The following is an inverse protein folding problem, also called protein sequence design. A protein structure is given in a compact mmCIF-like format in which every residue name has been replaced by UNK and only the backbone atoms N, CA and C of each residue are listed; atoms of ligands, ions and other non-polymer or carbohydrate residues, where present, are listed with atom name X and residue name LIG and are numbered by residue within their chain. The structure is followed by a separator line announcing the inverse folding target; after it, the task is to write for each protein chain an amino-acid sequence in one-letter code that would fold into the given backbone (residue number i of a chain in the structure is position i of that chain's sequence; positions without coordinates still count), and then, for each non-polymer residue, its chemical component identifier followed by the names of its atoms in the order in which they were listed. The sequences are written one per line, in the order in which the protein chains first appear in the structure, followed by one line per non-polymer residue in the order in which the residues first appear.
data_IF_671576150944
#
_entry.id   IF_671576150944
#
_cell.length_a   1.000
_cell.length_b   1.000
_cell.length_c   1.000
_cell.angle_alpha   90.00
_cell.angle_beta   90.00
_cell.angle_gamma   90.00
#
_symmetry.space_group_name_H-M   'P 1'
#
loop_
_entity.id
_entity.type
_entity.pdbx_description
1 polymer ?
#
# COMPACT_ATOMS: atom_id res chain seq x y z
N UNK A 1 14.05 -3.11 -17.28
CA UNK A 1 12.32 -2.96 -17.57
C UNK A 1 11.69 -2.11 -17.70
N UNK A 2 10.87 -2.07 -19.17
CA UNK A 2 9.94 -0.98 -19.02
C UNK A 2 8.53 -1.20 -18.84
N UNK A 3 7.74 -0.34 -18.61
CA UNK A 3 6.05 0.02 -18.50
C UNK A 3 6.11 1.51 -19.39
N UNK A 4 4.97 1.02 -20.17
CA UNK A 4 4.48 2.29 -20.76
C UNK A 4 2.83 2.22 -20.77
N UNK A 5 2.27 3.42 -19.97
CA UNK A 5 1.19 3.71 -19.94
C UNK A 5 0.72 5.26 -20.76
N UNK A 6 -0.63 5.05 -21.58
CA UNK A 6 -0.79 6.06 -22.25
C UNK A 6 0.38 7.36 -22.76
N UNK A 7 1.25 6.35 -23.50
CA UNK A 7 2.59 6.75 -23.97
C UNK A 7 3.58 7.86 -22.84
N UNK A 8 3.25 7.39 -21.67
CA UNK A 8 4.50 7.33 -21.00
C UNK A 8 5.31 5.92 -20.55
N UNK A 9 6.10 6.08 -20.74
CA UNK A 9 7.16 5.22 -20.83
C UNK A 9 7.94 5.58 -19.39
N UNK A 10 8.14 4.42 -18.45
CA UNK A 10 8.83 4.49 -17.28
C UNK A 10 9.84 3.03 -17.40
N UNK A 11 11.01 3.84 -17.13
CA UNK A 11 12.24 2.55 -17.07
C UNK A 11 12.19 2.21 -15.92
N UNK A 12 12.53 1.13 -15.44
CA UNK A 12 13.43 0.13 -13.87
C UNK A 12 14.35 -0.39 -14.29
N UNK A 13 15.37 -0.35 -13.37
CA UNK A 13 16.26 -0.66 -13.12
C UNK A 13 16.64 -1.74 -12.09
N UNK A 14 17.04 -3.09 -11.78
CA UNK A 14 17.51 -3.65 -10.65
C UNK A 14 18.90 -4.05 -10.09
N UNK A 15 19.23 -4.11 -8.84
CA UNK A 15 20.33 -4.85 -8.54
C UNK A 15 20.35 -6.59 -8.59
N UNK A 16 21.48 -6.97 -8.43
CA UNK A 16 21.68 -8.37 -8.72
C UNK A 16 20.76 -9.71 -7.78
N UNK A 17 20.14 -8.96 -6.79
CA UNK A 17 18.93 -9.69 -6.07
C UNK A 17 17.98 -9.08 -6.14
N UNK A 18 17.54 -8.65 -7.04
CA UNK A 18 16.38 -8.21 -8.06
C UNK A 18 15.36 -7.16 -7.16
N UNK A 19 16.16 -6.14 -6.46
CA UNK A 19 15.68 -4.91 -6.03
C UNK A 19 15.95 -4.23 -6.56
N UNK A 20 14.91 -3.17 -6.76
CA UNK A 20 13.97 -1.83 -7.41
C UNK A 20 15.82 -0.76 -6.99
N UNK A 21 16.23 -0.85 -8.03
CA UNK A 21 17.34 0.71 -7.33
C UNK A 21 17.13 2.01 -8.59
N UNK A 22 15.98 1.95 -9.15
CA UNK A 22 15.70 2.94 -10.51
C UNK A 22 13.85 2.81 -10.72
N UNK A 23 13.75 3.99 -10.85
CA UNK A 23 12.61 4.74 -12.00
C UNK A 23 12.48 5.20 -12.09
N UNK A 24 12.61 5.71 -13.02
CA UNK A 24 12.48 6.68 -14.14
C UNK A 24 11.01 6.99 -15.79
N UNK A 25 10.48 8.12 -15.21
CA UNK A 25 9.81 8.52 -16.47
C UNK A 25 9.96 10.17 -16.53
N UNK A 26 9.12 10.58 -17.73
CA UNK A 26 9.22 12.15 -18.29
C UNK A 26 9.07 12.79 -17.00
N UNK A 27 9.76 13.80 -16.08
CA UNK A 27 9.42 14.54 -15.29
C UNK A 27 9.69 14.05 -14.02
N UNK A 28 9.59 12.71 -13.72
CA UNK A 28 10.26 11.69 -12.68
C UNK A 28 11.10 10.86 -12.54
N UNK A 29 12.34 11.18 -11.56
CA UNK A 29 13.34 10.69 -11.55
C UNK A 29 13.48 9.58 -10.02
N UNK A 30 13.54 8.41 -9.53
CA UNK A 30 13.84 8.05 -8.29
C UNK A 30 14.74 7.12 -8.60
N UNK A 31 16.04 7.08 -6.95
CA UNK A 31 16.67 5.69 -7.11
C UNK A 31 16.77 5.37 -5.71
N UNK A 32 17.22 4.37 -5.54
CA UNK A 32 17.54 3.71 -4.18
C UNK A 32 18.62 2.81 -4.23
N UNK A 33 18.97 2.59 -2.40
CA UNK A 33 19.78 2.32 -2.30
C UNK A 33 19.57 1.39 -1.04
N UNK A 34 20.23 0.05 -0.91
CA UNK A 34 19.68 -0.71 0.03
C UNK A 34 21.14 -1.35 1.03
N UNK A 35 21.20 -1.68 2.24
CA UNK A 35 21.63 -2.62 2.81
C UNK A 35 21.88 -3.96 2.66
N UNK A 36 22.47 -4.85 3.44
CA UNK A 36 22.84 -6.13 3.39
C UNK A 36 21.44 -7.00 3.56
N UNK A 37 20.50 -6.59 4.08
CA UNK A 37 18.92 -6.88 5.03
C UNK A 37 18.26 -6.19 3.94
N UNK A 38 18.39 -5.74 3.21
CA UNK A 38 17.64 -5.14 2.37
C UNK A 38 16.70 -3.40 2.91
N UNK A 39 17.20 -3.36 4.51
CA UNK A 39 16.65 -1.96 4.21
C UNK A 39 17.06 -1.22 3.18
N UNK A 40 16.54 -0.17 2.65
CA UNK A 40 16.63 1.16 2.20
C UNK A 40 17.51 1.79 2.99
N UNK A 41 18.82 2.70 2.02
CA UNK A 41 19.74 3.49 2.95
C UNK A 41 19.35 4.93 2.62
N UNK A 42 19.37 4.97 0.97
CA UNK A 42 18.93 6.30 0.23
C UNK A 42 17.64 6.10 -0.55
N UNK A 43 16.92 7.07 -0.36
CA UNK A 43 15.97 7.36 -1.60
C UNK A 43 16.65 8.98 -2.37
N UNK A 44 16.49 9.02 -3.33
CA UNK A 44 17.37 10.04 -4.19
C UNK A 44 15.71 10.49 -5.23
N UNK A 45 14.81 11.75 -4.93
CA UNK A 45 13.70 12.05 -5.69
C UNK A 45 14.08 13.27 -6.70
N UNK A 46 13.92 13.00 -8.22
CA UNK A 46 14.49 14.53 -8.65
C UNK A 46 15.26 15.20 -8.19
N UNK A 47 16.85 14.85 -7.53
CA UNK A 47 18.02 15.37 -7.44
C UNK A 47 18.23 15.19 -6.01
N UNK A 48 16.83 14.98 -5.12
CA UNK A 48 16.74 15.51 -3.61
C UNK A 48 16.87 13.96 -2.69
N UNK A 49 18.53 14.55 -2.41
CA UNK A 49 18.63 12.88 -1.49
C UNK A 49 18.39 12.99 -0.69
N UNK A 50 17.09 11.56 0.31
CA UNK A 50 17.13 11.49 1.60
C UNK A 50 17.94 10.23 2.47
N UNK A 51 18.56 10.44 3.32
CA UNK A 51 19.45 8.94 3.74
C UNK A 51 17.97 8.33 5.06
N UNK A 52 18.14 7.13 5.36
CA UNK A 52 17.03 6.00 5.88
C UNK A 52 18.16 5.31 6.85
N UNK A 53 17.62 6.01 8.42
CA UNK A 53 19.05 5.37 9.26
C UNK A 53 18.03 4.21 9.80
N UNK A 54 18.54 2.81 10.15
CA UNK A 54 18.10 1.94 10.58
C UNK A 54 18.77 1.73 11.66
N UNK A 55 17.90 0.74 13.10
CA UNK A 55 18.43 0.04 14.45
C UNK A 55 19.32 -0.82 13.70
N UNK A 56 19.94 -2.31 14.75
CA UNK A 56 20.06 -3.51 14.30
C UNK A 56 19.29 -4.68 14.49
N UNK A 57 17.92 -3.59 14.19
CA UNK A 57 16.45 -4.50 14.76
C UNK A 57 15.62 -4.58 13.24
N UNK A 58 16.27 -3.76 12.44
CA UNK A 58 15.90 -3.20 11.03
C UNK A 58 14.60 -2.45 11.41
N UNK A 59 14.60 -1.48 12.35
CA UNK A 59 13.40 -0.45 12.76
C UNK A 59 14.00 0.98 12.27
N UNK A 60 13.50 1.53 11.26
CA UNK A 60 13.32 2.74 10.49
C UNK A 60 13.94 3.93 11.88
N UNK A 61 14.45 4.48 12.47
CA UNK A 61 14.62 5.22 13.31
C UNK A 61 14.46 6.94 12.96
N UNK A 62 14.65 7.02 11.66
CA UNK A 62 14.67 8.05 10.92
C UNK A 62 15.10 8.26 9.70
N UNK A 63 14.38 9.42 8.43
CA UNK A 63 14.89 9.72 7.79
C UNK A 63 15.53 11.06 7.52
N UNK A 64 16.80 11.36 6.87
CA UNK A 64 17.76 12.64 6.56
C UNK A 64 17.38 13.51 5.66
N UNK A 65 17.38 14.19 5.66
CA UNK A 65 18.20 15.28 4.16
C UNK A 65 18.78 16.27 4.69
N UNK A 66 20.20 16.08 3.63
CA UNK A 66 20.80 17.37 3.80
C UNK A 66 21.70 17.52 5.60
N UNK A 67 21.97 16.59 6.09
CA UNK A 67 22.01 16.71 7.53
C UNK A 67 21.21 16.57 8.71
N UNK A 68 19.90 17.19 8.17
CA UNK A 68 18.81 17.27 9.12
C UNK A 68 17.94 16.43 9.24
N UNK A 69 17.33 15.63 10.61
CA UNK A 69 15.89 14.63 10.49
C UNK A 69 14.89 15.35 10.21
N UNK A 70 14.25 14.96 8.91
CA UNK A 70 13.20 15.49 8.56
C UNK A 70 11.68 14.56 8.98
N UNK A 71 11.94 13.15 9.53
CA UNK A 71 10.82 12.29 9.82
C UNK A 71 11.74 11.24 10.52
N UNK A 72 11.33 11.10 11.70
CA UNK A 72 11.43 10.37 13.18
C UNK A 72 10.95 9.33 13.32
N UNK A 73 10.80 8.03 13.39
CA UNK A 73 9.68 7.45 14.37
C UNK A 73 10.26 6.44 15.37
N UNK A 74 8.58 5.68 16.29
CA UNK A 74 9.42 5.38 17.54
C UNK A 74 8.62 4.11 17.57
N UNK A 75 9.29 3.25 18.30
CA UNK A 75 8.48 1.35 18.47
C UNK A 75 8.34 1.14 19.52
N UNK A 76 7.47 0.07 19.60
CA UNK A 76 7.78 -0.72 20.86
C UNK A 76 8.38 -1.63 21.04
N UNK A 77 8.28 -2.53 22.16
CA UNK A 77 8.94 -3.52 22.49
C UNK A 77 8.60 -4.91 21.59
N UNK A 78 7.33 -4.99 20.89
CA UNK A 78 6.44 -6.00 19.66
C UNK A 78 7.68 -5.82 18.32
N UNK A 79 7.97 -4.91 17.88
CA UNK A 79 8.48 -3.81 17.01
C UNK A 79 7.64 -2.67 15.73
N UNK A 80 6.43 -2.81 17.12
CA UNK A 80 5.24 -1.93 15.88
C UNK A 80 5.66 -0.22 16.11
N UNK A 81 5.48 0.02 15.07
CA UNK A 81 5.47 1.64 14.86
C UNK A 81 4.85 2.64 15.42
N UNK A 82 5.08 3.20 16.94
CA UNK A 82 3.85 3.74 17.51
C UNK A 82 3.57 5.34 17.67
N UNK A 83 4.84 6.00 17.08
CA UNK A 83 4.88 7.35 16.13
C UNK A 83 5.16 7.40 15.30
N UNK A 84 5.05 8.72 14.27
CA UNK A 84 5.88 8.77 13.15
C UNK A 84 5.61 10.37 13.58
N UNK A 85 6.49 11.14 13.68
CA UNK A 85 7.10 12.86 13.69
C UNK A 85 7.70 13.33 12.38
N UNK A 86 7.39 14.74 12.03
CA UNK A 86 7.72 15.14 10.83
C UNK A 86 7.82 16.96 11.49
N UNK A 87 9.14 16.99 11.44
CA UNK A 87 9.11 18.74 12.21
C UNK A 87 8.73 18.12 13.87
N UNK A 88 7.64 18.93 13.51
CA UNK A 88 7.04 19.12 15.19
C UNK A 88 5.76 18.42 15.28
N UNK A 89 5.14 18.21 14.35
CA UNK A 89 3.84 17.10 14.51
C UNK A 89 4.10 15.95 14.37
N UNK A 90 3.74 14.99 15.03
CA UNK A 90 3.24 13.81 15.71
C UNK A 90 2.01 12.92 15.46
N UNK A 91 2.17 11.96 14.59
CA UNK A 91 1.46 10.97 14.68
C UNK A 91 1.38 9.70 15.51
N UNK A 92 0.52 9.38 16.28
CA UNK A 92 -0.01 8.45 17.06
C UNK A 92 -0.57 6.73 16.78
N UNK A 93 0.57 5.70 16.75
CA UNK A 93 -0.41 4.76 16.18
C UNK A 93 -0.60 3.87 17.28
N UNK A 94 -2.34 3.31 17.99
CA UNK A 94 -2.56 2.44 18.84
C UNK A 94 -2.58 0.90 17.90
N UNK A 95 -2.38 0.19 18.85
CA UNK A 95 -2.20 -1.69 18.52
C UNK A 95 -3.32 -1.89 19.29
N UNK A 96 -3.89 -3.39 19.18
CA UNK A 96 -4.27 -4.61 19.62
C UNK A 96 -3.35 -5.37 20.21
N UNK A 97 -3.97 -6.52 20.51
CA UNK A 97 -2.93 -7.73 20.98
C UNK A 97 -2.65 -8.75 19.92
N UNK A 98 -3.05 -8.20 18.71
CA UNK A 98 -2.96 -9.16 17.40
C UNK A 98 -1.83 -8.10 16.71
N UNK A 99 -1.47 -6.59 17.51
CA UNK A 99 -0.92 -5.85 16.43
C UNK A 99 -1.67 -5.25 15.02
N UNK A 100 -2.92 -5.20 14.79
CA UNK A 100 -3.67 -4.40 14.51
C UNK A 100 -3.73 -2.92 14.72
N UNK A 101 -3.83 -1.98 13.87
CA UNK A 101 -4.13 -0.72 14.16
C UNK A 101 -5.48 -0.48 14.30
N UNK A 102 -5.68 0.45 15.77
CA UNK A 102 -6.98 0.62 16.53
C UNK A 102 -7.25 1.85 16.26
N UNK A 103 -6.03 2.42 16.72
CA UNK A 103 -6.20 4.51 16.24
C UNK A 103 -4.96 4.70 15.84
N UNK A 104 -5.11 5.70 14.94
CA UNK A 104 -4.27 7.08 14.54
C UNK A 104 -5.00 8.27 15.05
N UNK A 105 -3.75 8.69 15.92
CA UNK A 105 -4.02 9.91 16.62
C UNK A 105 -3.18 11.11 15.83
N UNK A 106 -4.07 11.80 15.72
CA UNK A 106 -3.26 13.12 14.25
C UNK A 106 -2.77 14.50 15.22
N UNK A 107 -1.62 15.55 14.54
CA UNK A 107 -1.20 16.18 15.75
C UNK A 107 -1.89 17.26 15.46
N UNK A 108 -3.25 17.19 15.41
CA UNK A 108 -4.47 18.22 15.73
C UNK A 108 -5.68 17.81 16.84
N UNK A 109 -4.85 16.24 16.90
CA UNK A 109 -5.87 15.53 17.84
C UNK A 109 -7.37 14.89 17.21
N UNK A 110 -7.51 14.74 15.79
CA UNK A 110 -8.02 14.19 15.05
C UNK A 110 -7.99 12.92 15.23
N UNK A 111 -8.84 11.52 15.12
CA UNK A 111 -8.53 10.15 15.20
C UNK A 111 -9.02 9.56 14.12
N UNK A 112 -8.65 8.49 13.71
CA UNK A 112 -9.15 7.76 12.81
C UNK A 112 -9.21 6.28 13.83
N UNK A 113 -10.53 5.42 13.97
CA UNK A 113 -10.11 4.00 14.40
C UNK A 113 -10.98 3.38 13.55
N UNK A 114 -10.50 2.10 13.80
CA UNK A 114 -10.66 0.96 13.39
C UNK A 114 -10.93 -0.55 14.01
N UNK A 115 -11.88 -1.15 13.51
CA UNK A 115 -12.29 -2.48 14.03
C UNK A 115 -12.24 -3.79 13.17
N UNK A 116 -12.18 -4.57 13.79
CA UNK A 116 -11.50 -5.99 12.91
C UNK A 116 -12.31 -7.14 13.46
N UNK A 117 -13.00 -8.54 13.09
CA UNK A 117 -13.44 -9.39 13.19
C UNK A 117 -12.21 -10.31 14.08
N UNK A 118 -12.67 -11.54 14.63
CA UNK A 118 -11.62 -12.48 14.92
C UNK A 118 -10.57 -13.10 14.27
N UNK A 119 -10.91 -12.88 12.41
CA UNK A 119 -9.82 -13.14 11.59
C UNK A 119 -9.42 -12.38 10.65
N UNK A 120 -8.92 -11.23 11.78
CA UNK A 120 -8.18 -10.29 10.68
C UNK A 120 -8.33 -9.36 9.97
N UNK A 121 -10.04 -9.11 9.81
CA UNK A 121 -10.47 -8.59 8.74
C UNK A 121 -10.83 -7.46 9.18
N UNK A 122 -10.60 -6.07 8.84
CA UNK A 122 -10.95 -4.98 8.96
C UNK A 122 -13.01 -4.91 8.36
N UNK A 123 -13.17 -4.67 9.46
CA UNK A 123 -15.06 -4.99 9.61
C UNK A 123 -15.99 -3.45 10.04
N UNK A 124 -15.05 -2.65 10.04
CA UNK A 124 -15.68 -0.73 10.28
C UNK A 124 -14.21 -0.15 10.11
N UNK A 125 -14.27 1.43 9.68
CA UNK A 125 -13.31 2.55 10.20
C UNK A 125 -14.33 3.45 10.49
N UNK A 126 -14.06 4.88 10.87
CA UNK A 126 -14.00 6.09 11.26
C UNK A 126 -12.87 6.57 11.00
N UNK A 127 -13.68 7.54 9.69
CA UNK A 127 -11.97 8.49 9.72
C UNK A 127 -12.82 10.53 9.13
N UNK A 128 -11.70 11.27 8.70
CA UNK A 128 -12.28 12.40 8.38
C UNK A 128 -13.51 12.02 7.16
N UNK A 129 -13.66 10.80 6.39
CA UNK A 129 -14.48 10.97 5.28
C UNK A 129 -15.79 10.29 6.06
N UNK A 130 -15.79 10.42 7.13
CA UNK A 130 -16.80 9.71 7.87
C UNK A 130 -17.11 8.03 8.43
N UNK A 131 -18.10 7.57 8.55
CA UNK A 131 -17.88 5.90 9.04
C UNK A 131 -18.28 5.03 7.89
N UNK A 132 -17.51 4.00 7.81
CA UNK A 132 -17.62 2.65 6.90
C UNK A 132 -17.55 1.54 7.58
N UNK A 133 -18.73 0.13 7.00
CA UNK A 133 -18.69 -1.00 7.69
C UNK A 133 -18.51 -1.67 6.37
N UNK A 134 -17.78 -2.49 6.75
CA UNK A 134 -16.85 -3.49 5.71
C UNK A 134 -17.90 -4.65 5.78
N UNK A 135 -18.82 -5.63 4.31
CA UNK A 135 -18.99 -6.48 4.45
C UNK A 135 -18.13 -7.50 2.99
N UNK A 136 -17.84 -8.77 3.19
CA UNK A 136 -16.90 -9.46 2.64
C UNK A 136 -17.86 -10.75 1.70
N UNK A 137 -17.40 -10.86 1.00
CA UNK A 137 -17.65 -12.06 0.27
C UNK A 137 -16.87 -13.25 0.86
N UNK A 138 -16.86 -13.66 2.16
CA UNK A 138 -15.96 -14.41 3.15
C UNK A 138 -15.92 -13.63 4.59
N UNK A 139 -15.22 -14.47 4.71
CA UNK A 139 -14.22 -13.94 6.28
C UNK A 139 -12.43 -13.93 6.31
N UNK A 140 -11.98 -14.37 5.36
CA UNK A 140 -10.70 -14.13 5.96
C UNK A 140 -10.17 -12.64 4.90
N UNK A 141 -8.92 -12.23 5.20
CA UNK A 141 -8.53 -11.09 4.78
C UNK A 141 -8.02 -10.30 2.92
N UNK A 142 -8.35 -11.81 2.19
CA UNK A 142 -8.09 -11.88 0.93
C UNK A 142 -9.35 -11.81 0.57
N UNK A 143 -10.39 -12.43 1.03
CA UNK A 143 -11.88 -12.28 0.59
C UNK A 143 -12.67 -10.78 0.22
N UNK A 144 -13.14 -10.37 -0.96
CA UNK A 144 -13.02 -9.44 -1.25
C UNK A 144 -14.16 -8.16 -0.41
N UNK A 145 -14.22 -7.15 -0.65
CA UNK A 145 -15.11 -6.26 0.00
C UNK A 145 -16.19 -5.98 -0.77
N UNK A 146 -17.43 -6.58 -0.29
CA UNK A 146 -18.88 -6.08 -1.44
C UNK A 146 -19.48 -4.98 -1.32
N UNK A 147 -19.37 -4.36 0.10
CA UNK A 147 -19.50 -3.15 0.54
C UNK A 147 -18.71 -2.36 1.62
N UNK A 148 -18.89 -1.11 1.89
CA UNK A 148 -17.85 -0.25 2.82
C UNK A 148 -19.36 0.55 3.36
N UNK A 149 -21.19 0.15 3.10
CA UNK A 149 -21.72 0.97 3.65
C UNK A 149 -22.50 1.77 2.84
N UNK A 150 -20.83 3.00 2.13
CA UNK A 150 -21.20 4.10 1.39
C UNK A 150 -21.39 3.94 -0.27
N UNK A 151 -20.61 2.66 -0.67
CA UNK A 151 -20.74 2.06 -2.45
C UNK A 151 -20.77 0.33 -1.81
N UNK A 152 -21.40 -0.09 -2.99
CA UNK A 152 -21.18 -1.50 -3.35
C UNK A 152 -20.34 -1.40 -4.47
N UNK A 153 -19.74 -2.65 -4.02
CA UNK A 153 -18.24 -3.36 -5.20
C UNK A 153 -18.74 -4.35 -5.83
N UNK A 154 -18.44 -4.26 -7.57
CA UNK A 154 -18.25 -5.44 -8.09
C UNK A 154 -16.49 -5.49 -7.75
N UNK A 155 -16.03 -6.78 -7.28
CA UNK A 155 -14.19 -6.74 -6.90
C UNK A 155 -13.69 -6.66 -8.10
N UNK A 156 -12.86 -5.39 -8.15
CA UNK A 156 -12.08 -5.49 -9.26
C UNK A 156 -12.87 -4.65 -10.58
N UNK A 157 -13.62 -5.08 -10.84
CA UNK A 157 -14.57 -4.47 -11.91
C UNK A 157 -15.44 -2.85 -11.68
N UNK A 158 -15.95 -2.82 -10.99
CA UNK A 158 -16.84 -1.34 -10.54
C UNK A 158 -16.99 -1.14 -9.10
N UNK A 159 -17.34 0.17 -8.58
CA UNK A 159 -18.17 0.67 -7.44
C UNK A 159 -19.20 1.08 -8.39
N UNK A 160 -20.57 1.11 -7.05
CA UNK A 160 -21.62 2.17 -7.41
C UNK A 160 -22.36 2.54 -6.40
N UNK A 161 -21.97 4.20 -6.31
CA UNK A 161 -21.99 4.96 -4.70
C UNK A 161 -23.51 5.61 -4.97
N UNK A 162 -24.44 5.35 -4.23
CA UNK A 162 -26.13 5.90 -4.47
C UNK A 162 -26.15 5.47 -6.25
N UNK A 163 -26.47 5.92 -6.86
CA UNK A 163 -26.87 5.50 -8.64
C UNK A 163 -25.81 5.71 -9.17
N UNK A 164 -24.73 6.28 -9.00
CA UNK A 164 -24.13 6.66 -10.09
C UNK A 164 -22.42 5.21 -10.04
N UNK A 165 -22.41 4.91 -11.11
CA UNK A 165 -21.25 3.78 -11.02
C UNK A 165 -20.07 4.20 -11.44
N UNK A 166 -18.83 3.76 -11.26
CA UNK A 166 -17.46 3.82 -11.98
C UNK A 166 -17.22 2.11 -12.07
N UNK A 167 -16.40 2.40 -12.74
CA UNK A 167 -15.73 1.17 -13.53
C UNK A 167 -14.50 1.45 -13.15
N UNK A 168 -13.29 0.39 -13.05
CA UNK A 168 -12.11 -0.25 -12.35
C UNK A 168 -11.56 -0.07 -13.66
N UNK A 169 -9.99 0.51 -14.03
CA UNK A 169 -8.95 0.36 -14.97
C UNK A 169 -7.95 -0.12 -14.10
N UNK A 170 -7.22 -1.52 -14.16
CA UNK A 170 -6.31 -1.61 -13.42
C UNK A 170 -5.20 -2.17 -14.15
N UNK A 171 -4.27 -1.81 -13.83
CA UNK A 171 -3.21 -2.34 -14.59
C UNK A 171 -2.41 -3.96 -14.10
N UNK A 172 -1.33 -4.66 -14.88
CA UNK A 172 -0.96 -5.82 -14.62
C UNK A 172 -1.26 -6.01 -12.67
N UNK A 173 -0.56 -5.16 -11.99
CA UNK A 173 -0.60 -5.38 -10.66
C UNK A 173 -1.66 -5.09 -9.80
N UNK A 174 -2.91 -4.88 -10.73
CA UNK A 174 -4.12 -4.94 -10.10
C UNK A 174 -4.26 -3.38 -9.43
N UNK A 175 -3.53 -2.39 -9.90
CA UNK A 175 -3.78 -0.80 -9.17
C UNK A 175 -4.66 -0.38 -10.35
N UNK A 176 -5.27 0.53 -9.72
CA UNK A 176 -6.42 1.46 -10.38
C UNK A 176 -5.93 2.77 -10.85
N UNK A 177 -5.54 2.67 -12.06
CA UNK A 177 -4.64 3.38 -12.88
C UNK A 177 -6.45 4.91 -13.00
N UNK A 178 -7.15 4.60 -13.57
CA UNK A 178 -8.25 4.81 -13.84
C UNK A 178 -9.40 4.29 -13.43
N UNK A 179 -10.48 5.49 -13.54
CA UNK A 179 -11.94 5.13 -13.50
C UNK A 179 -12.80 5.87 -14.80
N UNK A 180 -13.47 5.33 -15.42
CA UNK A 180 -14.65 5.65 -16.20
C UNK A 180 -16.11 5.32 -15.95
N UNK A 181 -17.24 6.46 -16.33
CA UNK A 181 -18.54 6.14 -16.14
C UNK A 181 -19.04 5.24 -17.51
N UNK A 182 -20.87 5.02 -16.73
CA UNK A 182 -20.92 4.49 -17.76
C UNK A 182 -21.02 4.75 -19.03
N UNK A 183 -20.60 6.26 -19.82
CA UNK A 183 -20.10 6.67 -21.17
C UNK A 183 -19.05 6.41 -21.66
N UNK A 184 -18.34 5.64 -20.77
CA UNK A 184 -16.86 5.24 -21.15
C UNK A 184 -16.01 6.17 -20.81
N UNK A 185 -16.47 7.60 -20.62
CA UNK A 185 -15.55 8.89 -20.15
C UNK A 185 -14.88 8.57 -18.84
N UNK A 186 -13.52 9.17 -19.23
CA UNK A 186 -12.64 8.93 -18.10
C UNK A 186 -12.91 10.28 -17.14
N UNK A 187 -13.11 9.86 -15.74
CA UNK A 187 -13.79 10.73 -14.80
C UNK A 187 -12.38 10.88 -13.99
N UNK A 188 -11.76 10.23 -13.48
CA UNK A 188 -10.54 10.05 -12.22
C UNK A 188 -9.27 9.17 -13.01
N UNK A 189 -8.10 10.05 -12.49
CA UNK A 189 -6.55 9.35 -12.39
C UNK A 189 -5.65 9.59 -11.54
N UNK A 190 -5.27 7.98 -11.34
CA UNK A 190 -4.18 7.25 -10.36
C UNK A 190 -2.91 7.23 -10.92
N UNK A 191 -2.27 8.18 -10.35
CA UNK A 191 -0.85 7.50 -10.89
C UNK A 191 0.23 7.51 -9.43
N UNK A 192 0.76 6.26 -9.30
CA UNK A 192 1.53 5.88 -8.28
C UNK A 192 3.33 6.01 -8.62
N UNK A 193 4.21 5.90 -7.67
CA UNK A 193 5.24 5.71 -7.65
C UNK A 193 5.12 4.35 -7.86
N UNK A 194 6.69 3.50 -7.89
CA UNK A 194 6.84 1.71 -7.99
C UNK A 194 6.50 1.01 -6.18
N UNK A 195 6.70 2.01 -5.53
CA UNK A 195 6.10 1.73 -4.34
C UNK A 195 5.06 1.94 -3.64
N UNK A 196 4.00 2.51 -4.52
CA UNK A 196 2.37 2.61 -4.18
C UNK A 196 2.51 3.82 -3.78
N UNK A 197 3.31 5.01 -3.32
CA UNK A 197 3.07 6.63 -3.19
C UNK A 197 2.18 7.46 -4.18
N UNK A 198 1.28 7.60 -4.21
CA UNK A 198 0.35 8.47 -5.13
C UNK A 198 1.07 9.83 -5.46
N UNK A 199 1.13 9.87 -7.06
CA UNK A 199 2.36 11.25 -7.02
C UNK A 199 1.54 12.05 -7.81
N UNK A 200 0.46 11.57 -8.39
CA UNK A 200 -0.43 12.61 -9.30
C UNK A 200 -1.89 11.69 -9.23
N UNK A 201 -3.16 12.70 -9.08
CA UNK A 201 -4.51 12.14 -8.95
C UNK A 201 -5.68 13.20 -9.95
N UNK A 202 -6.39 12.99 -10.67
CA UNK A 202 -8.02 13.68 -11.05
C UNK A 202 -8.87 13.16 -10.80
N UNK A 203 -9.60 14.02 -10.39
CA UNK A 203 -11.40 13.50 -9.94
C UNK A 203 -11.26 13.35 -8.56
N UNK A 204 -12.68 13.15 -8.17
CA UNK A 204 -12.93 13.15 -6.18
C UNK A 204 -13.64 12.03 -6.48
N UNK A 205 -13.92 10.91 -6.53
CA UNK A 205 -14.23 10.00 -6.37
C UNK A 205 -13.81 8.98 -5.52
N UNK A 206 -14.42 9.02 -4.10
CA UNK A 206 -13.21 8.03 -2.55
C UNK A 206 -13.45 7.04 -2.96
N UNK A 207 -12.57 6.04 -3.56
CA UNK A 207 -12.74 4.77 -4.02
C UNK A 207 -11.63 4.49 -2.95
N UNK A 208 -11.64 3.24 -1.75
CA UNK A 208 -10.55 2.33 -1.56
C UNK A 208 -9.25 1.89 -1.99
N UNK A 209 -10.00 1.33 -3.29
CA UNK A 209 -9.15 0.44 -4.05
C UNK A 209 -8.44 1.32 -5.25
N UNK A 210 -7.32 1.67 -4.75
CA UNK A 210 -6.36 2.41 -5.36
C UNK A 210 -5.17 1.07 -5.75
N UNK A 211 -3.82 1.53 -5.53
CA UNK A 211 -2.45 0.62 -5.80
C UNK A 211 -2.87 -0.47 -5.22
N UNK A 212 -2.55 -1.23 -5.71
CA UNK A 212 -2.86 -2.66 -6.19
C UNK A 212 -4.23 -3.12 -5.34
N UNK A 213 -5.61 -2.19 -5.28
CA UNK A 213 -6.58 -2.74 -5.35
C UNK A 213 -7.41 -3.52 -5.50
N UNK A 214 -7.09 -3.93 -7.10
CA UNK A 214 -7.80 -5.35 -7.32
C UNK A 214 -7.64 -6.48 -6.57
N UNK A 215 -6.48 -6.58 -5.59
CA UNK A 215 -6.49 -7.46 -4.41
C UNK A 215 -6.77 -7.33 -3.32
N UNK A 216 -7.41 -6.13 -2.87
CA UNK A 216 -8.43 -5.73 -2.26
C UNK A 216 -7.45 -5.03 -0.76
N UNK A 217 -6.46 -4.50 -1.45
CA UNK A 217 -5.25 -3.53 -0.48
C UNK A 217 -6.49 -2.03 -0.38
N UNK A 218 -7.10 -1.55 0.62
CA UNK A 218 -7.41 -0.34 1.15
C UNK A 218 -6.59 0.69 1.44
N UNK A 219 -6.64 1.94 1.12
CA UNK A 219 -6.37 2.91 1.49
C UNK A 219 -6.73 4.22 2.09
N UNK A 220 -5.62 4.06 3.02
CA UNK A 220 -6.69 5.45 4.43
C UNK A 220 -6.37 6.54 4.12
N UNK A 221 -7.20 7.83 3.58
CA UNK A 221 -6.71 9.08 2.44
C UNK A 221 -5.83 9.63 4.15
N UNK A 222 -6.55 9.55 5.01
CA UNK A 222 -5.92 10.91 5.92
C UNK A 222 -4.57 10.57 6.27
N UNK A 223 -4.10 9.15 6.46
CA UNK A 223 -2.89 8.86 6.57
C UNK A 223 -2.01 8.57 5.59
N UNK A 224 -2.45 8.08 4.36
CA UNK A 224 -1.52 7.88 3.35
C UNK A 224 -1.16 6.27 3.54
N UNK A 225 -1.67 5.82 4.26
CA UNK A 225 -1.77 4.34 4.73
C UNK A 225 -2.29 3.36 3.80
N UNK A 226 -1.78 2.26 3.78
CA UNK A 226 -2.53 1.34 2.43
C UNK A 226 -2.55 -0.68 4.34
N UNK A 227 -3.60 -0.90 4.19
CA UNK A 227 -4.17 -1.98 4.43
C UNK A 227 -4.04 -2.88 3.26
N UNK A 228 -3.19 -4.17 4.04
CA UNK A 228 -2.68 -4.88 2.90
C UNK A 228 -3.28 -6.39 3.89
N UNK A 229 -4.26 -7.13 3.30
CA UNK A 229 -4.39 -8.41 4.43
C UNK A 229 -4.23 -7.79 5.77
N UNK A 230 -3.06 -8.53 6.21
CA UNK A 230 -2.86 -8.37 8.10
C UNK A 230 -1.90 -7.51 8.28
N UNK A 231 -1.64 -7.09 7.63
CA UNK A 231 -0.66 -5.43 7.38
C UNK A 231 -0.91 -4.04 6.87
N UNK A 232 -0.32 -3.47 7.52
CA UNK A 232 -0.33 -1.64 7.30
C UNK A 232 1.01 -1.17 6.47
N UNK A 233 0.81 -0.80 5.35
CA UNK A 233 2.24 -0.32 4.42
C UNK A 233 2.29 0.84 4.41
N UNK A 234 3.19 1.80 4.56
CA UNK A 234 3.46 3.27 4.35
C UNK A 234 4.35 3.55 3.22
N UNK A 235 3.81 3.66 2.06
CA UNK A 235 4.23 3.51 0.64
C UNK A 235 5.20 4.82 0.73
N UNK A 236 5.20 5.85 1.49
CA UNK A 236 6.09 7.20 1.61
C UNK A 236 7.39 6.27 2.01
N UNK A 237 7.39 5.28 3.03
CA UNK A 237 8.93 4.49 3.47
C UNK A 237 9.26 3.93 2.60
N UNK A 238 8.23 2.53 2.01
CA UNK A 238 8.16 1.79 0.75
C UNK A 238 8.06 0.63 2.11
N UNK A 239 7.79 0.39 2.90
CA UNK A 239 7.94 -0.35 4.67
C UNK A 239 6.43 -0.73 5.02
N UNK A 240 6.51 -1.92 5.95
CA UNK A 240 5.43 -2.26 6.78
C UNK A 240 5.51 -1.81 8.30
N UNK A 241 4.71 -1.05 9.17
CA UNK A 241 4.85 -0.57 10.30
C UNK A 241 5.10 -1.97 11.09
N UNK A 242 4.85 -2.78 11.16
CA UNK A 242 5.01 -4.16 11.88
C UNK A 242 5.88 -5.11 10.84
N UNK A 243 6.41 -6.03 12.22
CA UNK A 243 6.95 -7.30 11.84
C UNK A 243 6.38 -7.85 10.96
N UNK A 244 6.90 -8.91 10.11
CA UNK A 244 6.18 -9.92 9.77
C UNK A 244 5.96 -10.96 10.79
N UNK A 245 4.50 -11.39 10.95
CA UNK A 245 4.37 -11.95 11.67
C UNK A 245 4.88 -14.07 11.73
N UNK A 246 4.86 -14.13 10.62
CA UNK A 246 5.65 -15.19 10.16
C UNK A 246 7.19 -15.24 9.79
N UNK A 247 7.52 -14.18 10.05
CA UNK A 247 8.88 -13.56 9.76
C UNK A 247 9.84 -14.41 8.26
N UNK A 248 9.26 -14.18 7.41
CA UNK A 248 9.35 -14.78 6.53
C UNK A 248 10.84 -13.89 5.91
N UNK A 249 11.39 -14.35 5.03
CA UNK A 249 12.87 -13.65 4.24
C UNK A 249 13.42 -12.83 5.05
N UNK A 250 14.49 -11.69 4.51
CA UNK A 250 15.61 -11.17 5.60
C UNK A 250 15.18 -9.72 6.29
N UNK A 251 13.61 -9.06 5.47
CA UNK A 251 13.87 -7.83 6.25
C UNK A 251 12.39 -8.10 6.34
N UNK A 252 11.87 -8.38 7.86
CA UNK A 252 10.27 -7.96 8.52
C UNK A 252 9.66 -7.04 8.15
N UNK A 253 10.37 -6.02 7.95
CA UNK A 253 9.43 -4.44 7.49
C UNK A 253 9.36 -4.69 6.20
N UNK A 254 10.21 -5.24 4.92
CA UNK A 254 9.74 -5.14 3.61
C UNK A 254 8.97 -5.12 2.60
N UNK A 255 8.45 -4.75 1.84
CA UNK A 255 7.44 -5.00 0.71
C UNK A 255 8.25 -5.57 -0.29
N UNK A 256 7.47 -6.64 -0.13
CA UNK A 256 8.21 -7.75 -1.64
C UNK A 256 9.99 -7.87 -1.95
N UNK A 257 10.49 -8.04 -1.12
CA UNK A 257 11.52 -7.64 -1.36
C UNK A 257 12.38 -5.78 -1.88
N UNK A 258 11.95 -5.54 -1.54
CA UNK A 258 12.28 -3.91 -2.77
C UNK A 258 11.63 -4.20 -4.02
N UNK A 259 11.21 -5.67 -4.35
CA UNK A 259 10.74 -5.54 -5.83
C UNK A 259 8.79 -5.37 -5.67
N UNK A 260 8.38 -4.18 -5.96
CA UNK A 260 7.13 -3.61 -5.37
C UNK A 260 6.62 -3.98 -6.61
N UNK A 261 6.60 -4.28 -8.21
CA UNK A 261 6.48 -4.16 -9.26
C UNK A 261 6.03 -5.43 -9.65
N UNK A 262 6.74 -6.46 -9.14
CA UNK A 262 6.80 -7.83 -9.91
C UNK A 262 5.28 -8.60 -9.09
N UNK A 263 5.05 -8.64 -7.82
CA UNK A 263 3.74 -8.83 -7.62
C UNK A 263 3.11 -8.26 -6.52
N UNK A 264 1.63 -8.62 -6.07
CA UNK A 264 0.82 -7.90 -4.94
C UNK A 264 1.18 -8.65 -3.76
N UNK A 265 1.17 -8.79 -2.65
CA UNK A 265 0.99 -9.14 -1.48
C UNK A 265 -0.54 -9.42 -0.90
N UNK A 266 -1.60 -9.88 -1.21
CA UNK A 266 -3.08 -9.98 -0.82
C UNK A 266 -3.19 -9.69 0.72
N UNK A 267 -1.86 -10.84 1.38
CA UNK A 267 -2.04 -11.31 2.76
C UNK A 267 -1.46 -10.12 3.51
N UNK A 268 -0.53 -9.60 3.08
CA UNK A 268 0.93 -8.61 3.92
C UNK A 268 1.77 -9.49 4.79
N UNK A 269 1.97 -10.81 4.11
CA UNK A 269 2.74 -11.95 4.53
C UNK A 269 3.70 -12.51 3.67
N UNK A 270 4.17 -11.86 2.74
CA UNK A 270 4.74 -13.06 1.15
C UNK A 270 5.79 -12.15 1.06
N UNK A 271 6.79 -12.95 1.55
CA UNK A 271 8.25 -11.90 0.30
C UNK A 271 8.62 -12.39 -0.73
N UNK A 272 8.22 -13.83 -0.98
CA UNK A 272 8.58 -14.06 -2.54
C UNK A 272 7.32 -15.07 -3.10
N UNK A 273 7.42 -15.51 -4.33
CA UNK A 273 6.28 -16.10 -5.40
C UNK A 273 5.44 -17.31 -5.15
N UNK A 274 5.43 -17.11 -3.30
CA UNK A 274 4.42 -18.32 -2.68
C UNK A 274 2.87 -17.96 -2.94
N UNK A 275 2.47 -15.69 -3.35
CA UNK A 275 1.46 -15.82 -3.96
C UNK A 275 0.85 -16.46 -4.82
N UNK A 276 2.06 -16.86 -5.90
CA UNK A 276 1.53 -17.57 -7.17
C UNK A 276 1.32 -19.00 -6.61
N UNK A 277 1.89 -19.65 -5.73
CA UNK A 277 1.69 -20.91 -5.59
C UNK A 277 0.28 -21.32 -4.95
N UNK A 278 0.12 -20.46 -3.77
CA UNK A 278 -1.09 -20.42 -3.16
C UNK A 278 -2.55 -19.97 -3.75
N UNK A 279 -2.10 -18.89 -5.02
CA UNK A 279 -3.41 -18.86 -5.62
C UNK A 279 -3.15 -19.89 -6.63
N UNK A 280 -2.54 -20.79 -6.95
CA UNK A 280 -2.85 -22.08 -8.16
C UNK A 280 -3.02 -23.28 -7.21
N UNK A 281 -2.81 -23.79 -6.17
CA UNK A 281 -2.63 -24.67 -5.16
C UNK A 281 -3.96 -25.40 -4.66
N UNK A 282 -4.90 -24.18 -4.88
CA UNK A 282 -6.16 -24.81 -3.65
C UNK A 282 -7.78 -23.59 -3.62
N UNK A 283 -7.33 -22.05 -4.30
CA UNK A 283 -8.42 -21.63 -3.81
C UNK A 283 -9.42 -20.73 -5.04
N UNK A 284 -9.84 -21.78 -5.68
CA UNK A 284 -10.97 -21.44 -6.87
C UNK A 284 -11.85 -20.35 -5.85
N UNK A 285 -11.37 -19.38 -5.79
CA UNK A 285 -12.37 -17.77 -6.22
C UNK A 285 -11.95 -16.77 -6.36
N UNK A 286 -11.04 -16.44 -6.60
CA UNK A 286 -10.77 -15.15 -7.27
C UNK A 286 -11.73 -14.78 -8.67
N UNK A 287 -12.33 -13.61 -8.62
CA UNK A 287 -13.20 -13.43 -9.87
C UNK A 287 -12.47 -13.14 -10.81
N UNK A 288 -11.22 -13.04 -11.00
CA UNK A 288 -10.63 -12.70 -12.95
C UNK A 288 -9.39 -12.87 -12.50
N UNK A 289 -8.94 -14.20 -12.96
CA UNK A 289 -7.66 -14.55 -13.70
C UNK A 289 -7.52 -14.11 -14.73
N UNK A 290 -7.27 -12.39 -15.59
CA UNK A 290 -6.83 -12.22 -16.78
C UNK A 290 -6.45 -13.24 -17.86
N UNK A 291 -7.56 -13.89 -18.33
CA UNK A 291 -6.76 -14.77 -19.61
C UNK A 291 -6.80 -13.61 -20.87
N UNK A 292 -5.63 -13.24 -20.72
CA UNK A 292 -5.28 -12.54 -22.20
C UNK A 292 -3.73 -13.67 -22.63
N UNK A 293 -4.31 -14.51 -23.88
CA UNK A 293 -3.53 -14.84 -24.59
C UNK A 293 -3.28 -14.13 -25.74
N UNK A 294 -1.66 -14.10 -26.29
CA UNK A 294 -1.02 -13.70 -27.13
C UNK A 294 -1.10 -12.36 -27.92
#
# INVERSE_FOLDING_TARGET
MEKTVNSVTTEYAYDDIDQLVSEVRNGYSASYTYDANGNRTSKTLNGTTQSYVVDDADKLTSITQGGNTVKSFTYDAAGRTTAVTVGNDTTSIAYDYESRITQITYPNQSTNTFAYNGLDTRVSKVDSTGTRTYLRDGAYVTDPVLTDGAATYTPGISERRSSVTKFYHPDRLGTTERLTDTNQSTTDTRKYDAFGLLTNSSGSTPTPFGFAGAWGYQEDPDSGLKLLGHRYYDPSTGRFLTRDPIKDGRNWYSYFENNPLKWADPEGLSEKGDAARRADEGMSKSPITPNMRE
#
